data_IF_039671841483
#
_entry.id   IF_039671841483
#
_cell.length_a   1.000
_cell.length_b   1.000
_cell.length_c   1.000
_cell.angle_alpha   90.00
_cell.angle_beta   90.00
_cell.angle_gamma   90.00
#
_symmetry.space_group_name_H-M   'P 1'
#
loop_
_entity.id
_entity.type
_entity.pdbx_description
1 polymer ?
#
# COMPACT_ATOMS: atom_id res chain seq x y z
N UNK A 1 -22.85 13.11 3.04
CA UNK A 1 -21.67 11.74 2.55
C UNK A 1 -20.83 11.98 3.33
N UNK A 2 -20.18 10.91 5.02
CA UNK A 2 -19.57 10.94 5.43
C UNK A 2 -18.01 10.66 4.56
N UNK A 3 -16.89 11.59 5.31
CA UNK A 3 -15.75 11.50 5.27
C UNK A 3 -14.62 10.43 6.06
N UNK A 4 -14.39 9.69 5.80
CA UNK A 4 -14.41 8.14 6.51
C UNK A 4 -13.08 9.23 7.77
N UNK A 5 -12.75 9.09 9.01
CA UNK A 5 -12.77 9.28 10.26
C UNK A 5 -11.11 9.84 9.78
N UNK A 6 -10.89 10.79 10.68
CA UNK A 6 -9.29 11.44 10.89
C UNK A 6 -8.39 10.49 11.94
N UNK A 7 -7.37 10.17 11.56
CA UNK A 7 -6.09 9.63 12.22
C UNK A 7 -5.18 9.75 11.86
N UNK A 8 -4.04 10.94 11.67
CA UNK A 8 -2.52 11.34 11.48
C UNK A 8 -2.68 11.30 10.11
N UNK A 9 -1.61 12.34 9.63
CA UNK A 9 -0.91 12.43 8.42
C UNK A 9 -0.24 10.80 7.98
N UNK A 10 -0.29 9.92 7.22
CA UNK A 10 -0.07 8.91 6.92
C UNK A 10 1.80 9.06 6.86
N UNK A 11 2.56 8.05 7.45
CA UNK A 11 4.06 8.00 6.69
C UNK A 11 3.97 7.56 4.95
N UNK A 12 3.44 6.87 4.67
CA UNK A 12 3.44 5.94 3.08
C UNK A 12 1.88 5.71 2.93
N UNK A 13 1.40 5.73 2.09
CA UNK A 13 -0.08 5.47 1.23
C UNK A 13 1.10 4.54 0.43
N UNK A 14 0.60 2.92 0.59
CA UNK A 14 0.77 1.77 -0.53
C UNK A 14 -0.34 1.18 -1.33
N UNK A 15 -0.30 1.07 -2.57
CA UNK A 15 -1.51 1.02 -3.43
C UNK A 15 -1.00 0.08 -4.82
N UNK A 16 -1.68 -1.27 -4.64
CA UNK A 16 -1.50 -1.96 -5.31
C UNK A 16 -1.62 -1.72 -7.04
N UNK A 17 -0.81 -2.08 -8.09
CA UNK A 17 -1.19 -1.74 -9.59
C UNK A 17 -2.25 -2.83 -9.99
N UNK A 18 -3.47 -2.62 -9.73
CA UNK A 18 -4.57 -3.26 -10.20
C UNK A 18 -5.40 -2.90 -11.34
N UNK A 19 -4.99 -2.50 -12.48
CA UNK A 19 -6.03 -2.54 -13.39
C UNK A 19 -6.44 -0.45 -14.08
N UNK A 20 -5.49 -0.25 -13.82
CA UNK A 20 -5.16 1.54 -14.46
C UNK A 20 -5.52 2.70 -13.26
N UNK A 21 -6.09 2.52 -12.35
CA UNK A 21 -7.21 3.78 -11.39
C UNK A 21 -6.26 3.30 -10.54
N UNK A 22 -4.79 2.67 -10.39
CA UNK A 22 -3.79 3.47 -9.17
C UNK A 22 -3.34 4.52 -9.59
N UNK A 23 -2.72 5.24 -11.08
CA UNK A 23 -2.52 6.41 -11.05
C UNK A 23 -2.98 7.47 -10.70
N UNK A 24 -3.75 7.86 -11.44
CA UNK A 24 -4.82 8.79 -11.20
C UNK A 24 -4.86 8.63 -9.44
N UNK A 25 -5.09 8.07 -8.73
CA UNK A 25 -4.98 7.97 -7.56
C UNK A 25 -3.64 8.30 -6.64
N UNK A 26 -2.85 7.80 -7.03
CA UNK A 26 -0.82 8.02 -7.03
C UNK A 26 -0.96 9.27 -7.12
N UNK A 27 -1.05 10.13 -8.48
CA UNK A 27 -1.13 11.42 -8.98
C UNK A 27 -2.27 12.41 -8.12
N UNK A 28 -3.04 12.22 -7.39
CA UNK A 28 -4.16 12.41 -7.05
C UNK A 28 -3.29 12.97 -5.29
N UNK A 29 -3.01 11.91 -4.97
CA UNK A 29 -2.42 11.82 -3.37
C UNK A 29 -0.94 12.21 -3.93
N UNK A 30 -0.53 12.23 -4.59
CA UNK A 30 1.10 13.06 -4.71
C UNK A 30 0.96 14.81 -4.80
N UNK A 31 0.38 15.09 -5.46
CA UNK A 31 -0.20 16.54 -5.41
C UNK A 31 -0.95 17.41 -4.47
N UNK A 32 -1.82 16.28 -3.43
CA UNK A 32 -1.85 16.77 -2.31
C UNK A 32 -0.52 16.71 -1.18
N UNK A 33 0.34 16.60 -1.81
CA UNK A 33 1.74 16.18 -0.27
C UNK A 33 1.75 14.84 0.13
N UNK A 34 0.99 14.02 0.03
CA UNK A 34 0.64 13.30 0.53
C UNK A 34 1.75 11.88 0.23
N UNK A 35 3.00 11.02 0.91
CA UNK A 35 3.36 10.07 0.44
C UNK A 35 3.05 8.51 -0.02
N UNK A 36 3.24 8.49 -1.34
CA UNK A 36 2.47 7.32 -1.86
C UNK A 36 3.30 6.16 -2.89
N UNK A 37 3.67 4.84 -2.24
CA UNK A 37 4.10 3.97 -3.42
C UNK A 37 3.27 3.13 -3.88
N UNK A 38 3.39 2.73 -5.33
CA UNK A 38 2.23 1.70 -6.38
C UNK A 38 3.54 0.72 -6.37
N UNK A 39 3.03 -0.34 -5.96
CA UNK A 39 3.78 -1.63 -5.95
C UNK A 39 2.96 -2.24 -6.80
N UNK A 40 3.56 -3.26 -8.15
CA UNK A 40 4.00 -4.65 -8.90
C UNK A 40 2.90 -6.01 -7.92
N UNK A 41 1.82 -6.00 -8.48
CA UNK A 41 0.80 -7.27 -7.84
C UNK A 41 1.76 -8.49 -8.14
N UNK A 42 2.91 -8.81 -9.06
CA UNK A 42 4.01 -9.16 -9.00
C UNK A 42 4.78 -9.68 -7.64
N UNK A 43 5.01 -8.57 -7.78
CA UNK A 43 6.08 -8.59 -6.34
C UNK A 43 5.34 -8.60 -4.75
N UNK A 44 4.26 -7.79 -5.08
CA UNK A 44 3.43 -8.21 -3.74
C UNK A 44 2.89 -9.81 -3.56
N UNK A 45 2.87 -10.47 -4.24
CA UNK A 45 2.21 -11.93 -4.21
C UNK A 45 3.91 -12.28 -4.05
N UNK A 46 4.90 -12.32 -4.51
CA UNK A 46 6.05 -12.66 -4.61
C UNK A 46 6.69 -13.05 -3.08
N UNK A 47 6.37 -11.50 -2.57
CA UNK A 47 6.60 -11.25 -1.30
C UNK A 47 5.91 -11.64 -0.15
N UNK A 48 4.37 -12.12 -0.07
CA UNK A 48 3.10 -12.77 0.29
C UNK A 48 3.45 -14.61 0.62
N UNK A 49 4.24 -15.37 -1.06
CA UNK A 49 4.79 -16.23 -1.08
C UNK A 49 5.97 -16.74 -0.08
N UNK A 50 6.82 -15.56 -0.29
CA UNK A 50 8.04 -15.83 0.53
C UNK A 50 8.20 -15.36 2.04
N UNK A 51 6.51 -14.75 2.50
CA UNK A 51 6.09 -14.34 4.13
C UNK A 51 5.34 -15.91 4.23
N UNK A 52 5.17 -16.64 4.20
CA UNK A 52 4.50 -18.09 4.30
C UNK A 52 3.10 -17.46 4.48
N UNK A 53 2.58 -16.22 3.51
CA UNK A 53 0.76 -15.65 3.66
C UNK A 53 0.48 -16.15 2.57
N UNK A 54 -0.02 -16.93 2.30
CA UNK A 54 -1.12 -17.44 1.17
C UNK A 54 -2.38 -17.83 2.16
N UNK A 55 -2.85 -16.30 2.19
CA UNK A 55 -4.73 -16.30 2.81
C UNK A 55 -4.94 -14.88 2.00
N UNK A 56 -6.42 -15.23 2.02
CA UNK A 56 -7.05 -14.58 0.66
C UNK A 56 -7.93 -13.66 1.70
N UNK A 57 -8.02 -12.80 2.22
CA UNK A 57 -8.50 -11.36 2.91
C UNK A 57 -8.01 -10.24 2.75
N UNK A 58 -8.75 -9.14 2.09
CA UNK A 58 -7.88 -7.60 2.33
C UNK A 58 -7.59 -7.31 3.46
N UNK A 59 -7.76 -7.59 4.47
CA UNK A 59 -6.75 -7.06 5.88
C UNK A 59 -5.62 -7.83 5.83
N UNK A 60 -5.34 -9.12 5.50
CA UNK A 60 -3.69 -9.43 5.02
C UNK A 60 -2.70 -8.59 4.45
N UNK A 61 -3.90 -8.91 3.14
CA UNK A 61 -3.05 -8.01 1.84
C UNK A 61 -2.91 -6.34 2.28
N UNK A 62 -3.19 -6.00 2.85
CA UNK A 62 -3.54 -4.48 3.47
C UNK A 62 -2.04 -4.52 4.79
N UNK A 63 -2.20 -5.29 5.29
CA UNK A 63 -0.76 -6.00 6.31
C UNK A 63 0.33 -5.92 5.78
N UNK A 64 0.15 -7.33 4.57
CA UNK A 64 1.56 -7.55 3.73
C UNK A 64 2.04 -6.51 3.21
N UNK A 65 1.45 -5.40 2.59
CA UNK A 65 1.38 -4.19 1.89
C UNK A 65 2.43 -3.39 2.92
N UNK A 66 1.97 -2.77 4.16
CA UNK A 66 2.56 -2.31 5.60
C UNK A 66 3.87 -2.82 5.62
N UNK A 67 3.61 -3.91 5.29
CA UNK A 67 5.05 -4.84 5.75
C UNK A 67 6.49 -4.32 4.82
N UNK A 68 6.15 -4.62 3.71
CA UNK A 68 6.78 -4.75 1.72
C UNK A 68 7.25 -3.01 2.48
N UNK A 69 6.11 -2.05 2.39
CA UNK A 69 6.40 -0.57 2.67
C UNK A 69 7.30 0.47 4.25
N UNK A 70 7.36 -1.25 4.87
CA UNK A 70 8.53 -0.55 5.80
C UNK A 70 9.57 -0.31 5.84
N UNK A 71 9.83 1.32 6.21
CA UNK A 71 11.37 1.65 6.37
C UNK A 71 12.11 0.33 6.87
N UNK A 72 12.81 -0.25 6.27
CA UNK A 72 14.53 -1.09 6.02
C UNK A 72 15.53 0.02 6.85
N UNK A 73 14.96 0.41 8.47
CA UNK A 73 16.08 0.80 9.28
C UNK A 73 17.53 0.60 9.19
N UNK A 74 18.21 1.36 8.65
CA UNK A 74 19.74 0.70 8.56
C UNK A 74 19.75 1.37 10.23
N UNK A 75 20.24 0.39 11.52
CA UNK A 75 20.94 0.55 12.29
C UNK A 75 22.80 0.91 12.43
#
# INVERSE_FOLDING_TARGET
MGLIGRTGQPALIVMEATGGLEMPLATTLQAAGLPVAVVNPRQARAFGRASGQLAKTDRMDAQLLARMAAPAIPT
#
